data_IF_611813301983
#
_entry.id   IF_611813301983
#
_cell.length_a   1.000
_cell.length_b   1.000
_cell.length_c   1.000
_cell.angle_alpha   90.00
_cell.angle_beta   90.00
_cell.angle_gamma   90.00
#
_symmetry.space_group_name_H-M   'P 1'
#
loop_
_entity.id
_entity.type
_entity.pdbx_description
1 polymer ?
#
# COMPACT_ATOMS: atom_id res chain seq x y z
N UNK A 1 -12.64 -17.37 0.80
CA UNK A 1 -11.43 -17.87 0.27
C UNK A 1 -10.03 -17.27 -0.23
N UNK A 2 -10.46 -16.85 -1.64
CA UNK A 2 -9.59 -16.65 -2.89
C UNK A 2 -8.48 -15.41 -1.88
N UNK A 3 -9.16 -13.98 -1.25
CA UNK A 3 -8.59 -13.21 -0.57
C UNK A 3 -7.24 -13.57 0.12
N UNK A 4 -7.70 -14.46 1.20
CA UNK A 4 -6.57 -15.19 2.43
C UNK A 4 -5.38 -16.19 1.08
N UNK A 5 -5.39 -16.47 0.56
CA UNK A 5 -4.87 -17.47 -0.18
C UNK A 5 -4.18 -16.13 -1.12
N UNK A 6 -4.84 -15.37 -2.05
CA UNK A 6 -3.90 -14.49 -2.98
C UNK A 6 -3.01 -13.56 -2.05
N UNK A 7 -3.65 -13.30 -0.42
CA UNK A 7 -2.67 -12.62 0.18
C UNK A 7 -1.26 -13.28 0.55
N UNK A 8 -1.63 -14.57 1.33
CA UNK A 8 -0.82 -15.14 1.69
C UNK A 8 0.30 -15.60 0.61
N UNK A 9 0.20 -16.08 -0.50
CA UNK A 9 0.94 -16.11 -1.81
C UNK A 9 1.65 -14.54 -2.51
N UNK A 10 0.76 -13.70 -2.43
CA UNK A 10 1.59 -12.03 -2.11
C UNK A 10 2.83 -11.80 -1.38
N UNK A 11 2.51 -12.44 -0.27
CA UNK A 11 3.61 -12.29 1.01
C UNK A 11 4.66 -13.28 0.60
N UNK A 12 4.66 -14.41 0.55
CA UNK A 12 5.82 -15.03 -0.19
C UNK A 12 6.36 -14.53 -1.12
N UNK A 13 5.57 -13.80 -2.35
CA UNK A 13 6.36 -13.48 -3.68
C UNK A 13 7.33 -12.20 -2.85
N UNK A 14 6.75 -11.52 -1.85
CA UNK A 14 7.22 -10.03 -1.34
C UNK A 14 8.95 -10.89 -0.74
N UNK A 15 8.48 -12.12 -0.08
CA UNK A 15 9.61 -11.99 0.80
C UNK A 15 10.77 -12.87 -0.19
N UNK A 16 10.41 -13.57 -1.37
CA UNK A 16 11.37 -13.61 -2.38
C UNK A 16 12.38 -12.64 -3.37
N UNK A 17 11.15 -11.78 -3.47
CA UNK A 17 11.82 -10.17 -3.99
C UNK A 17 12.92 -9.85 -2.95
N UNK A 18 12.39 -9.73 -1.92
CA UNK A 18 13.36 -9.13 -0.37
C UNK A 18 14.37 -10.01 -0.78
N UNK A 19 14.85 -11.42 -0.93
CA UNK A 19 15.78 -12.04 -0.83
C UNK A 19 16.31 -12.05 -2.19
N UNK A 20 15.73 -11.95 -3.14
CA UNK A 20 16.64 -11.23 -4.52
C UNK A 20 17.35 -10.18 -4.42
N UNK A 21 16.92 -9.06 -3.76
CA UNK A 21 17.52 -7.57 -3.81
C UNK A 21 18.57 -8.05 -2.88
N UNK A 22 18.53 -8.59 -1.55
CA UNK A 22 19.28 -8.68 -0.58
C UNK A 22 20.69 -8.81 -1.03
N UNK A 23 21.96 -7.94 -0.62
CA UNK A 23 23.38 -8.17 -0.67
C UNK A 23 23.90 -9.52 0.42
N UNK A 24 23.34 -8.93 2.09
CA UNK A 24 23.19 -9.62 2.88
C UNK A 24 22.61 -10.18 3.55
N UNK A 25 22.07 -11.17 3.52
CA UNK A 25 20.39 -11.66 4.10
C UNK A 25 20.00 -12.35 5.45
N UNK A 26 19.97 -11.11 6.18
CA UNK A 26 19.75 -12.13 7.43
C UNK A 26 18.14 -11.92 7.61
N UNK A 27 17.77 -13.02 7.17
CA UNK A 27 16.15 -13.46 7.18
C UNK A 27 15.85 -14.44 8.27
N UNK A 28 15.28 -13.97 9.52
CA UNK A 28 14.15 -14.72 10.15
C UNK A 28 13.16 -15.74 9.73
N UNK A 29 12.75 -16.48 10.45
CA UNK A 29 11.65 -17.34 10.10
C UNK A 29 10.17 -16.07 10.62
N UNK A 30 10.49 -15.53 12.02
CA UNK A 30 9.28 -14.97 12.75
C UNK A 30 9.36 -13.95 11.82
N UNK A 31 10.21 -13.02 11.23
CA UNK A 31 9.61 -12.12 10.08
C UNK A 31 9.45 -12.54 8.91
N UNK A 32 9.65 -13.39 7.98
CA UNK A 32 9.10 -13.53 6.93
C UNK A 32 7.21 -14.86 7.80
N UNK A 33 7.15 -15.05 8.90
CA UNK A 33 5.98 -15.33 9.02
C UNK A 33 4.90 -13.87 9.43
N UNK A 34 5.67 -12.99 9.66
CA UNK A 34 5.17 -11.67 9.55
C UNK A 34 4.64 -11.04 8.60
N UNK A 35 5.49 -10.85 7.30
CA UNK A 35 5.36 -10.66 5.97
C UNK A 35 3.85 -11.97 5.51
N UNK A 36 4.28 -12.69 5.56
CA UNK A 36 3.20 -13.74 4.88
C UNK A 36 1.72 -13.22 5.42
N UNK A 37 1.94 -13.51 7.19
CA UNK A 37 0.47 -13.31 7.53
C UNK A 37 0.48 -11.97 7.36
N UNK A 38 1.07 -10.78 7.49
CA UNK A 38 0.58 -9.23 7.59
C UNK A 38 -0.48 -9.29 5.76
N UNK A 39 0.22 -9.82 5.26
CA UNK A 39 -0.25 -9.61 3.60
C UNK A 39 -1.36 -11.10 3.06
N UNK A 40 -1.66 -12.02 4.13
CA UNK A 40 -2.82 -12.52 4.05
C UNK A 40 -3.73 -12.17 4.70
N UNK A 41 -3.91 -11.53 5.92
CA UNK A 41 -4.88 -9.92 6.43
C UNK A 41 -5.28 -9.47 5.82
N UNK A 42 -4.45 -8.88 4.55
CA UNK A 42 -4.47 -7.25 4.18
C UNK A 42 -5.43 -8.40 2.52
N UNK A 43 -5.32 -9.04 2.22
CA UNK A 43 -5.75 -9.88 1.49
C UNK A 43 -7.05 -10.24 1.72
N UNK A 44 -7.09 -11.06 3.01
CA UNK A 44 -8.31 -11.07 3.59
C UNK A 44 -9.42 -9.54 3.43
N UNK A 45 -9.02 -8.72 3.91
CA UNK A 45 -9.48 -7.38 4.76
C UNK A 45 -10.06 -6.66 2.99
N UNK A 46 -9.18 -6.54 2.13
CA UNK A 46 -9.58 -5.93 1.21
C UNK A 46 -10.52 -7.16 0.37
N UNK A 47 -10.50 -8.03 0.19
CA UNK A 47 -11.78 -9.12 -0.54
C UNK A 47 -12.91 -9.10 0.35
N UNK A 48 -12.87 -8.96 1.47
CA UNK A 48 -14.35 -8.30 2.28
C UNK A 48 -14.62 -7.30 1.85
N UNK A 49 -14.08 -6.19 1.98
CA UNK A 49 -14.43 -5.29 1.44
C UNK A 49 -15.10 -4.91 -0.39
N UNK A 50 -14.27 -5.62 -1.25
CA UNK A 50 -14.91 -6.40 -2.55
C UNK A 50 -15.94 -6.97 -2.75
N UNK A 51 -16.14 -8.01 -2.01
CA UNK A 51 -17.60 -9.13 -1.52
C UNK A 51 -18.49 -8.18 -1.33
N UNK A 52 -18.25 -7.28 -0.24
CA UNK A 52 -19.23 -6.79 0.40
C UNK A 52 -20.09 -5.44 -0.76
N UNK A 53 -19.22 -4.88 -1.49
CA UNK A 53 -19.41 -4.16 -2.43
C UNK A 53 -20.13 -5.08 -4.05
N UNK A 54 -19.67 -6.30 -4.10
CA UNK A 54 -20.71 -6.91 -4.97
C UNK A 54 -21.88 -7.42 -4.01
N UNK A 55 -21.81 -7.85 -3.04
CA UNK A 55 -23.36 -8.36 -2.61
C UNK A 55 -24.45 -7.05 -2.02
N UNK A 56 -24.02 -5.75 -2.37
CA UNK A 56 -25.07 -4.62 -2.20
C UNK A 56 -25.57 -4.35 -0.61
N UNK A 57 -24.24 -4.61 0.20
CA UNK A 57 -24.42 -4.54 1.48
C UNK A 57 -25.03 -2.79 1.64
N UNK A 58 -25.93 -3.31 3.37
CA UNK A 58 -26.44 -2.37 3.39
C UNK A 58 -25.08 -0.92 3.95
N UNK A 59 -25.54 0.06 4.01
CA UNK A 59 -24.68 1.44 3.83
C UNK A 59 -23.61 1.56 5.21
N UNK A 60 -24.03 1.10 6.68
CA UNK A 60 -23.35 1.17 7.67
C UNK A 60 -22.35 -0.35 7.68
N UNK A 61 -22.80 -1.25 7.09
CA UNK A 61 -22.17 -2.55 7.08
C UNK A 61 -20.95 -2.46 6.05
N UNK A 62 -21.49 -1.99 5.17
CA UNK A 62 -19.95 -1.36 4.28
C UNK A 62 -18.99 -0.64 4.40
N UNK A 63 -19.35 0.66 5.33
CA UNK A 63 -18.73 1.74 5.97
C UNK A 63 -17.48 0.34 7.09
N UNK A 64 -18.31 -0.47 7.63
CA UNK A 64 -17.55 -0.86 8.28
C UNK A 64 -16.51 -2.14 7.85
N UNK A 65 -17.02 -2.48 6.82
CA UNK A 65 -15.88 -3.85 5.92
C UNK A 65 -14.56 -2.34 5.58
N UNK A 66 -15.23 -1.52 5.08
CA UNK A 66 -13.96 -0.58 4.29
C UNK A 66 -13.22 -0.36 5.66
N UNK A 67 -13.33 0.46 6.82
CA UNK A 67 -12.54 0.46 7.82
C UNK A 67 -12.03 -0.70 8.23
N UNK A 68 -12.84 -1.89 8.58
CA UNK A 68 -11.82 -3.32 8.48
C UNK A 68 -10.83 -3.43 7.33
N UNK A 69 -11.21 -3.28 6.40
CA UNK A 69 -10.45 -3.44 5.15
C UNK A 69 -8.53 -2.24 4.96
N UNK A 70 -8.72 -1.01 5.89
CA UNK A 70 -7.84 0.48 5.51
C UNK A 70 -7.06 -0.82 7.09
N UNK A 71 -7.42 -0.94 8.07
CA UNK A 71 -6.75 -1.13 9.05
C UNK A 71 -6.25 -2.50 8.72
N UNK A 72 -6.79 -4.01 7.81
CA UNK A 72 -6.02 -4.45 7.47
C UNK A 72 -5.26 -4.40 6.61
N UNK A 73 -4.84 -3.21 6.26
CA UNK A 73 -3.51 -2.78 5.46
C UNK A 73 -2.20 -2.62 6.20
N UNK A 74 -2.56 -2.06 7.85
CA UNK A 74 -1.64 -1.94 8.83
C UNK A 74 -0.68 -2.31 8.55
N UNK A 75 -0.81 -3.86 8.83
CA UNK A 75 0.36 -4.86 8.80
C UNK A 75 1.64 -4.76 7.74
N UNK A 76 1.20 -4.07 6.91
CA UNK A 76 1.75 -3.89 5.17
C UNK A 76 2.73 -2.38 5.61
N UNK A 77 2.68 -1.92 6.46
CA UNK A 77 3.05 -0.23 6.76
C UNK A 77 4.15 -0.24 7.97
N UNK A 78 4.59 -1.52 8.19
CA UNK A 78 5.75 -2.05 9.31
C UNK A 78 6.86 -2.49 8.70
N UNK A 79 8.07 -1.89 9.19
CA UNK A 79 9.26 -2.34 9.24
C UNK A 79 9.38 -2.09 7.58
N UNK A 80 10.17 -2.43 6.44
CA UNK A 80 10.87 -2.32 4.79
C UNK A 80 9.44 -1.65 4.57
N UNK A 81 8.14 -2.01 4.43
CA UNK A 81 7.04 -1.59 4.32
C UNK A 81 6.17 0.06 4.49
N UNK A 82 7.22 0.41 5.79
CA UNK A 82 6.69 1.36 6.50
C UNK A 82 6.94 2.98 5.47
N UNK A 83 8.03 2.47 4.78
CA UNK A 83 8.31 3.76 3.82
C UNK A 83 7.65 3.92 2.33
N UNK A 84 6.74 2.62 2.11
CA UNK A 84 6.29 2.74 1.20
C UNK A 84 4.68 2.85 1.10
N UNK A 85 4.43 2.65 3.03
CA UNK A 85 2.90 2.70 3.15
C UNK A 85 2.04 3.74 2.00
N UNK A 86 2.74 5.24 2.46
CA UNK A 86 2.35 5.91 1.31
C UNK A 86 1.70 6.35 0.65
N UNK A 87 2.47 5.70 -0.06
CA UNK A 87 2.62 5.31 -1.58
C UNK A 87 1.70 4.92 -1.86
N UNK A 88 1.12 3.14 -1.37
CA UNK A 88 0.20 2.76 -1.26
C UNK A 88 -1.06 3.22 -1.27
N UNK A 89 -1.52 4.48 -0.40
CA UNK A 89 -2.31 5.31 0.01
C UNK A 89 -2.35 6.25 -0.78
N UNK A 90 -1.76 7.02 -1.22
CA UNK A 90 -1.65 8.26 -2.22
C UNK A 90 -2.02 7.58 -4.08
N UNK A 91 -1.44 6.67 -4.05
CA UNK A 91 -1.48 6.27 -5.41
C UNK A 91 -2.77 5.75 -5.68
N UNK A 92 -3.21 5.02 -4.74
CA UNK A 92 -4.78 4.63 -4.58
C UNK A 92 -5.57 5.51 -4.83
N UNK A 93 -5.79 6.45 -4.14
CA UNK A 93 -6.45 7.62 -3.88
C UNK A 93 -6.09 8.49 -5.17
N UNK A 94 -5.22 8.53 -5.81
CA UNK A 94 -4.99 9.06 -7.09
C UNK A 94 -5.74 8.10 -8.27
N UNK A 95 -5.52 7.34 -8.27
CA UNK A 95 -5.97 6.50 -9.67
C UNK A 95 -7.55 6.09 -9.35
N UNK A 96 -8.00 6.05 -8.24
CA UNK A 96 -9.47 5.27 -8.05
C UNK A 96 -10.69 6.89 -8.20
N UNK A 97 -10.26 8.12 -7.33
CA UNK A 97 -11.02 9.24 -6.88
C UNK A 97 -10.97 9.70 -8.54
N UNK A 98 -11.46 9.67 -9.76
CA UNK A 98 -11.62 10.00 -10.99
C UNK A 98 -12.65 11.67 -11.01
N UNK A 99 -13.03 11.85 -9.67
CA UNK A 99 -14.24 12.84 -9.46
C UNK A 99 -13.16 14.49 -9.15
N UNK A 100 -12.34 14.03 -8.05
CA UNK A 100 -11.40 15.12 -8.26
C UNK A 100 -10.59 15.52 -9.35
N UNK A 101 -10.34 17.05 -8.77
CA UNK A 101 -9.07 17.73 -9.82
C UNK A 101 -8.17 17.22 -10.11
N UNK A 102 -7.93 17.08 -11.58
CA UNK A 102 -6.73 16.52 -12.34
C UNK A 102 -5.59 17.04 -11.76
N UNK A 103 -5.39 18.15 -11.32
CA UNK A 103 -4.02 18.85 -10.54
C UNK A 103 -4.00 17.94 -8.88
N UNK A 104 -5.12 17.71 -8.30
CA UNK A 104 -4.54 16.66 -6.96
C UNK A 104 -4.52 15.76 -7.47
N UNK A 105 -5.19 15.30 -8.10
CA UNK A 105 -4.91 13.53 -8.54
C UNK A 105 -3.13 13.75 -8.86
N UNK A 106 -2.43 14.55 -9.56
CA UNK A 106 -1.29 14.93 -10.19
C UNK A 106 -0.60 15.19 -9.06
N UNK A 107 -0.87 15.77 -8.25
CA UNK A 107 -0.20 15.84 -6.51
C UNK A 107 0.36 15.03 -5.86
N UNK A 108 -1.05 13.84 -5.81
CA UNK A 108 -1.24 12.56 -5.28
C UNK A 108 -0.37 11.81 -5.68
N UNK A 109 -0.48 11.53 -7.32
CA UNK A 109 0.75 11.03 -7.97
C UNK A 109 1.78 11.12 -7.58
N UNK A 110 2.32 12.11 -7.72
CA UNK A 110 4.16 12.84 -7.51
C UNK A 110 4.39 12.38 -6.68
N UNK A 111 3.73 12.57 -4.89
CA UNK A 111 4.12 12.74 -3.76
C UNK A 111 4.41 11.09 -3.66
N UNK A 112 3.12 10.46 -3.87
CA UNK A 112 3.69 8.45 -3.63
C UNK A 112 4.42 8.38 -4.85
N UNK A 113 4.64 8.88 -5.56
CA UNK A 113 6.27 8.33 -6.70
C UNK A 113 7.40 8.77 -5.90
N UNK A 114 7.44 9.50 -5.02
CA UNK A 114 8.79 10.05 -4.55
C UNK A 114 9.50 8.78 -3.84
N UNK A 115 8.57 8.14 -2.41
CA UNK A 115 9.69 6.83 -1.72
C UNK A 115 9.81 5.72 -2.84
N UNK A 116 9.14 5.71 -4.10
CA UNK A 116 8.85 4.58 -5.07
C UNK A 116 10.34 4.69 -5.90
N UNK A 117 10.62 6.11 -6.39
CA UNK A 117 11.65 6.54 -7.03
C UNK A 117 13.02 6.34 -6.14
N UNK A 118 12.63 6.67 -4.65
CA UNK A 118 13.66 6.48 -4.01
C UNK A 118 14.44 5.02 -3.51
N UNK A 119 13.35 4.52 -3.63
CA UNK A 119 13.83 3.13 -3.44
C UNK A 119 14.14 2.63 -4.62
N UNK A 120 13.94 2.53 -5.77
CA UNK A 120 14.59 2.08 -6.91
C UNK A 120 15.64 2.61 -7.06
N UNK A 121 16.30 3.32 -7.19
CA UNK A 121 17.67 3.97 -7.20
C UNK A 121 18.35 3.54 -6.43
N UNK A 122 17.73 3.70 -4.94
CA UNK A 122 18.81 2.77 -4.05
C UNK A 122 19.63 0.84 -4.49
N UNK A 123 18.17 0.86 -5.18
CA UNK A 123 19.21 -0.35 -6.14
C UNK A 123 20.16 -0.72 -6.83
N UNK A 124 20.33 0.53 -7.60
CA UNK A 124 21.38 0.43 -8.30
C UNK A 124 22.52 1.24 -7.66
N UNK A 125 22.39 1.72 -6.76
CA UNK A 125 23.97 1.81 -5.47
C UNK A 125 24.47 0.46 -4.82
N UNK A 126 23.55 -0.43 -4.96
CA UNK A 126 23.94 -1.41 -4.53
C UNK A 126 24.08 -3.14 -5.06
N UNK A 127 23.55 -3.59 -5.97
CA UNK A 127 22.75 -4.52 -7.02
C UNK A 127 23.82 -4.09 -8.43
N UNK A 128 24.34 -4.75 -9.15
CA UNK A 128 24.85 -5.47 -10.08
C UNK A 128 23.31 -4.18 -11.04
N UNK A 129 23.76 -4.12 -12.67
CA UNK A 129 22.85 -3.61 -12.91
C UNK A 129 21.37 -4.54 -13.41
N UNK A 130 21.43 -5.09 -14.11
CA UNK A 130 20.94 -6.31 -13.55
C UNK A 130 19.93 -7.06 -12.96
N UNK A 131 20.63 -7.06 -11.48
CA UNK A 131 19.51 -7.69 -10.80
C UNK A 131 18.95 -6.41 -10.22
N UNK A 132 19.22 -4.90 -10.53
CA UNK A 132 18.82 -3.82 -9.79
C UNK A 132 17.78 -3.88 -11.23
N UNK A 133 17.82 -3.25 -12.27
CA UNK A 133 16.58 -3.81 -12.83
C UNK A 133 15.48 -4.61 -12.80
N UNK A 134 15.64 -6.10 -12.61
CA UNK A 134 14.65 -6.88 -12.27
C UNK A 134 14.27 -6.50 -11.09
N UNK A 135 14.91 -6.34 -9.98
CA UNK A 135 14.31 -6.32 -8.47
C UNK A 135 13.65 -4.83 -8.76
N UNK A 136 13.67 -3.60 -9.92
CA UNK A 136 12.36 -2.45 -9.66
C UNK A 136 11.69 -2.92 -10.59
N UNK A 137 11.50 -4.20 -11.95
CA UNK A 137 10.28 -4.30 -12.33
C UNK A 137 9.42 -5.31 -11.55
N UNK A 138 10.10 -6.22 -10.40
CA UNK A 138 9.43 -7.06 -9.74
C UNK A 138 8.74 -6.03 -8.50
N UNK A 139 9.31 -5.17 -8.05
CA UNK A 139 8.98 -4.00 -6.83
C UNK A 139 7.71 -3.36 -7.79
N UNK A 140 7.59 -2.55 -8.25
CA UNK A 140 6.82 -2.41 -9.31
C UNK A 140 5.53 -3.35 -9.32
N UNK A 141 5.57 -4.56 -9.89
CA UNK A 141 4.79 -5.27 -9.83
C UNK A 141 3.73 -5.54 -8.40
N UNK A 142 4.77 -5.97 -7.47
CA UNK A 142 3.93 -6.14 -6.12
C UNK A 142 3.07 -4.89 -5.59
N UNK A 143 3.79 -3.74 -5.83
CA UNK A 143 3.36 -2.47 -5.63
C UNK A 143 1.50 -2.05 -5.99
N UNK A 144 1.95 -2.21 -7.29
CA UNK A 144 1.04 -2.51 -8.47
C UNK A 144 -0.66 -3.23 -8.30
N UNK A 145 -0.37 -4.70 -7.39
CA UNK A 145 -1.15 -5.00 -7.28
C UNK A 145 -1.52 -5.54 -5.71
N UNK A 146 -1.11 -4.22 -4.48
CA UNK A 146 -1.49 -3.81 -3.25
C UNK A 146 -2.06 -2.84 -3.88
N UNK A 147 -1.76 -1.99 -4.76
CA UNK A 147 -2.94 -1.09 -5.10
C UNK A 147 -3.74 -1.34 -5.53
N UNK A 148 -3.74 -2.30 -6.51
CA UNK A 148 -5.06 -2.64 -7.04
C UNK A 148 -5.96 -3.44 -6.15
N UNK A 149 -5.52 -4.32 -4.87
CA UNK A 149 -5.98 -4.71 -3.78
C UNK A 149 -7.10 -3.81 -2.96
N UNK A 150 -6.34 -2.60 -2.97
CA UNK A 150 -6.43 -1.29 -1.64
C UNK A 150 -7.51 -0.64 -3.06
N UNK A 151 -8.06 -0.71 -3.88
CA UNK A 151 -9.09 -0.36 -4.45
C UNK A 151 -10.23 -0.73 -3.76
N UNK A 152 -10.36 -1.48 -3.54
CA UNK A 152 -11.55 -2.36 -2.92
C UNK A 152 -12.27 -1.43 -1.60
N UNK A 153 -11.22 -1.25 -0.49
CA UNK A 153 -11.44 0.06 0.31
C UNK A 153 -11.09 1.15 0.31
N UNK A 154 -10.64 1.56 -0.59
CA UNK A 154 -9.97 3.16 -0.99
C UNK A 154 -10.73 4.13 -2.12
N UNK A 155 -11.43 2.73 -2.73
CA UNK A 155 -12.01 3.85 -3.64
C UNK A 155 -13.36 4.62 -3.41
N UNK A 156 -14.17 5.05 -4.55
CA UNK A 156 -15.23 6.04 -4.18
C UNK A 156 -16.38 5.18 -3.87
N UNK A 157 -17.20 5.67 -2.78
CA UNK A 157 -18.26 5.27 -2.37
C UNK A 157 -19.69 5.53 -3.30
N UNK A 158 -20.29 4.77 -3.54
CA UNK A 158 -21.29 5.40 -4.28
C UNK A 158 -22.92 6.07 -3.41
N UNK A 159 -22.41 5.46 -2.29
CA UNK A 159 -22.90 5.94 -0.97
C UNK A 159 -23.59 7.51 -1.35
N UNK A 160 -24.62 8.38 -1.13
CA UNK A 160 -24.13 9.41 -0.67
C UNK A 160 -23.95 10.51 0.48
N UNK A 161 -23.34 9.97 1.29
CA UNK A 161 -22.53 10.56 2.02
C UNK A 161 -21.41 11.35 1.57
N UNK A 162 -22.10 12.86 1.49
CA UNK A 162 -20.88 13.98 1.10
C UNK A 162 -19.94 14.43 2.61
N UNK A 163 -18.93 13.60 2.53
CA UNK A 163 -17.84 14.45 3.62
C UNK A 163 -17.63 15.91 2.96
N UNK A 164 -17.92 16.81 3.73
CA UNK A 164 -17.75 17.86 3.31
C UNK A 164 -16.09 18.14 2.51
N UNK A 165 -15.97 18.91 1.55
CA UNK A 165 -14.92 18.78 0.78
C UNK A 165 -14.28 19.68 1.68
N UNK A 166 -14.20 20.49 2.87
CA UNK A 166 -13.22 20.79 3.96
C UNK A 166 -12.35 19.77 4.49
N UNK A 167 -13.08 18.67 5.08
CA UNK A 167 -12.90 17.69 5.83
C UNK A 167 -12.01 16.64 4.82
N UNK A 168 -12.20 16.78 3.44
CA UNK A 168 -11.09 15.82 2.69
C UNK A 168 -10.08 15.90 2.72
N UNK A 169 -10.41 18.01 1.95
CA UNK A 169 -8.62 18.80 1.60
C UNK A 169 -7.91 18.47 2.94
N UNK A 170 -8.77 18.70 4.30
CA UNK A 170 -7.73 18.49 5.74
C UNK A 170 -7.36 17.03 6.23
N UNK A 171 -8.09 16.34 5.87
CA UNK A 171 -7.73 15.11 5.59
C UNK A 171 -6.45 14.37 4.60
N UNK A 172 -6.52 14.68 3.88
CA UNK A 172 -5.50 14.30 2.86
C UNK A 172 -4.27 15.19 2.91
N UNK A 173 -4.52 16.52 3.27
CA UNK A 173 -3.15 17.68 3.90
C UNK A 173 -2.58 17.44 5.11
N UNK A 174 -3.54 16.90 6.11
CA UNK A 174 -2.69 15.91 7.27
C UNK A 174 -2.33 14.99 7.65
N UNK A 175 -2.57 13.86 6.34
CA UNK A 175 -2.02 12.81 5.92
C UNK A 175 -0.70 12.86 4.85
N UNK A 176 -0.32 13.94 4.18
CA UNK A 176 0.88 14.53 3.28
C UNK A 176 2.30 14.40 4.76
N UNK A 177 1.77 15.36 5.69
CA UNK A 177 2.90 15.54 6.51
C UNK A 177 3.23 14.57 7.71
N UNK A 178 2.03 13.51 7.96
CA UNK A 178 2.25 12.40 8.61
C UNK A 178 2.99 11.40 8.05
N UNK A 179 3.11 11.13 6.66
CA UNK A 179 3.63 10.50 5.46
C UNK A 179 4.83 11.11 6.11
N UNK A 180 5.28 12.17 5.65
CA UNK A 180 6.56 12.74 5.08
C UNK A 180 7.32 12.76 6.82
N UNK A 181 6.39 12.58 7.46
CA UNK A 181 7.15 12.68 9.51
C UNK A 181 7.52 11.56 9.57
N UNK A 182 6.96 10.04 9.65
CA UNK A 182 6.79 8.77 9.30
C UNK A 182 8.11 8.10 8.85
N UNK A 183 8.36 8.90 7.03
CA UNK A 183 9.41 8.53 6.86
C UNK A 183 10.50 8.97 7.11
N UNK A 184 10.74 10.45 7.26
CA UNK A 184 11.88 10.54 8.21
C UNK A 184 11.92 10.15 9.62
N UNK A 185 11.47 9.59 10.29
CA UNK A 185 11.94 9.21 11.30
C UNK A 185 12.72 7.44 11.40
N UNK A 186 11.64 7.14 10.55
CA UNK A 186 12.46 5.60 9.47
C UNK A 186 13.50 5.57 9.42
N UNK A 187 13.90 7.30 8.65
CA UNK A 187 15.14 7.41 8.01
C UNK A 187 16.27 7.79 8.95
N UNK A 188 15.93 8.05 10.67
CA UNK A 188 16.70 8.21 11.01
C UNK A 188 17.18 7.88 12.29
N UNK A 189 15.73 6.55 12.26
CA UNK A 189 16.23 4.86 13.18
C UNK A 189 16.97 4.06 12.25
N UNK A 190 17.46 4.45 11.31
CA UNK A 190 18.67 3.22 10.45
C UNK A 190 19.80 3.66 10.31
N UNK A 191 20.07 5.01 10.84
CA UNK A 191 21.47 5.07 11.43
C UNK A 191 21.79 4.80 12.54
#
# INVERSE_FOLDING_TARGET
MGGLVGGLAWGINARLWMRFISTNPEFTWSGTLFIVIGFGVAGLAQSGAYLGRRASLTRPAMTVLRVVAVIGLLPLGVAAGASMFPTIILATLALTHHTWPRWLRGILAAVALLPAVATALSFFDDLSLMRAVVGVIWFVAIYAGIIWAARSSLGPQLDGWRVPTAARVLGVAALAPLILLATMITTQLAE
#
